data_IF_000022974421
#
_entry.id   IF_000022974421
#
_cell.length_a   1.000
_cell.length_b   1.000
_cell.length_c   1.000
_cell.angle_alpha   90.00
_cell.angle_beta   90.00
_cell.angle_gamma   90.00
#
_symmetry.space_group_name_H-M   'P 1'
#
loop_
_entity.id
_entity.type
_entity.pdbx_description
1 polymer ?
#
# COMPACT_ATOMS: atom_id res chain seq x y z
N UNK A 1 29.87 46.72 -18.30
CA UNK A 1 28.76 45.95 -18.54
C UNK A 1 29.45 44.77 -18.18
N UNK A 2 28.92 44.20 -17.59
CA UNK A 2 29.85 43.17 -16.70
C UNK A 2 30.38 41.61 -16.95
N UNK A 3 31.13 41.62 -16.84
CA UNK A 3 32.34 40.11 -17.13
C UNK A 3 31.63 39.13 -16.52
N UNK A 4 31.11 38.08 -17.42
CA UNK A 4 30.62 36.88 -16.65
C UNK A 4 31.15 35.47 -16.42
N UNK A 5 33.10 35.48 -16.07
CA UNK A 5 33.65 34.06 -15.08
C UNK A 5 32.76 33.56 -14.42
N UNK A 6 32.90 32.11 -14.90
CA UNK A 6 33.26 31.15 -14.44
C UNK A 6 33.18 31.00 -12.83
N UNK A 7 32.14 30.35 -12.06
CA UNK A 7 32.01 29.75 -11.01
C UNK A 7 31.63 28.62 -10.54
N UNK A 8 32.29 27.52 -11.40
CA UNK A 8 32.19 26.06 -11.01
C UNK A 8 32.19 25.74 -9.27
N UNK A 9 31.17 25.35 -8.93
CA UNK A 9 31.23 24.01 -8.26
C UNK A 9 32.03 24.12 -6.85
N UNK A 10 31.36 24.29 -5.62
CA UNK A 10 32.06 24.48 -4.28
C UNK A 10 31.93 23.26 -3.69
N UNK A 11 33.21 22.67 -4.23
CA UNK A 11 33.39 21.40 -3.22
C UNK A 11 32.78 21.41 -1.62
N UNK A 12 32.41 20.73 -1.02
CA UNK A 12 32.23 20.45 0.24
C UNK A 12 33.34 19.24 0.46
N UNK A 13 34.50 19.56 1.57
CA UNK A 13 35.02 18.49 1.81
C UNK A 13 34.90 18.54 3.31
N UNK A 14 34.13 18.00 4.29
CA UNK A 14 34.14 17.46 5.55
C UNK A 14 34.18 16.22 6.08
N UNK A 15 35.43 15.77 6.37
CA UNK A 15 35.76 13.81 6.65
C UNK A 15 34.57 14.27 7.83
N UNK A 16 34.13 12.82 8.00
CA UNK A 16 33.27 12.54 9.34
C UNK A 16 33.60 11.09 9.23
N UNK A 17 34.76 10.58 10.38
CA UNK A 17 34.67 9.54 11.39
C UNK A 17 34.36 8.26 11.02
N UNK A 18 35.93 6.85 10.88
CA UNK A 18 35.89 5.68 10.74
C UNK A 18 35.20 5.11 11.69
N UNK A 19 34.56 4.18 11.05
CA UNK A 19 33.73 3.12 12.22
C UNK A 19 34.77 1.72 11.75
N UNK A 20 35.30 1.37 12.45
CA UNK A 20 36.53 0.15 12.63
C UNK A 20 35.33 -0.80 13.53
N UNK A 21 35.55 -1.70 12.05
CA UNK A 21 34.38 -3.01 12.00
C UNK A 21 35.74 -3.81 13.28
N UNK A 22 34.97 -4.00 14.42
CA UNK A 22 35.96 -4.72 15.73
C UNK A 22 35.59 -6.37 15.08
N UNK A 23 36.80 -6.83 14.80
CA UNK A 23 37.23 -8.49 14.26
C UNK A 23 37.19 -9.48 15.78
N UNK A 24 36.24 -9.45 16.40
CA UNK A 24 36.04 -10.58 17.40
C UNK A 24 35.66 -11.69 16.68
N UNK A 25 36.71 -12.15 17.08
CA UNK A 25 37.05 -13.78 17.00
C UNK A 25 36.47 -14.59 18.19
N UNK A 26 35.33 -15.30 18.18
CA UNK A 26 34.85 -15.75 18.90
C UNK A 26 34.28 -17.18 18.09
N UNK A 27 35.31 -18.29 18.60
CA UNK A 27 35.03 -19.80 18.10
C UNK A 27 34.46 -20.18 19.75
N UNK A 28 32.72 -20.12 19.60
CA UNK A 28 32.60 -21.29 19.88
C UNK A 28 31.21 -22.28 19.41
N UNK A 29 31.20 -22.97 19.65
CA UNK A 29 30.31 -24.56 18.78
C UNK A 29 29.42 -24.76 19.75
N UNK A 30 27.98 -24.21 19.14
CA UNK A 30 26.83 -24.98 19.60
C UNK A 30 26.03 -24.35 18.99
N UNK A 31 25.09 -24.89 18.02
CA UNK A 31 24.47 -26.09 17.73
C UNK A 31 23.54 -26.84 16.92
N UNK A 32 23.01 -27.76 16.35
CA UNK A 32 22.55 -28.27 15.25
C UNK A 32 21.19 -27.64 14.74
N UNK A 33 20.70 -27.35 13.98
CA UNK A 33 19.84 -26.67 13.26
C UNK A 33 19.61 -26.55 12.08
N UNK A 34 19.82 -27.75 11.19
CA UNK A 34 19.40 -27.07 9.79
C UNK A 34 17.39 -26.79 10.17
N UNK A 35 17.37 -25.11 10.66
CA UNK A 35 16.09 -25.04 10.50
C UNK A 35 15.71 -24.77 9.37
N UNK A 36 15.63 -25.64 9.10
CA UNK A 36 14.05 -25.90 7.70
C UNK A 36 13.45 -24.36 7.55
N UNK A 37 13.76 -23.43 6.78
CA UNK A 37 12.88 -22.16 7.04
C UNK A 37 11.80 -22.78 6.92
N UNK A 38 10.97 -22.23 7.82
CA UNK A 38 9.39 -22.89 7.91
C UNK A 38 8.70 -21.86 6.38
N UNK A 39 8.60 -22.50 5.30
CA UNK A 39 8.51 -21.58 4.72
C UNK A 39 7.41 -20.20 4.90
N UNK A 40 7.44 -19.40 4.28
CA UNK A 40 6.17 -18.88 4.92
C UNK A 40 4.57 -19.11 4.94
N UNK A 41 4.24 -19.13 6.22
CA UNK A 41 2.87 -19.19 6.32
C UNK A 41 2.06 -18.19 5.56
N UNK A 42 1.79 -18.18 4.40
CA UNK A 42 1.16 -17.59 3.51
C UNK A 42 -0.46 -18.09 4.60
N UNK A 43 -0.98 -17.36 5.22
CA UNK A 43 -2.31 -17.37 6.15
C UNK A 43 -3.10 -16.86 4.76
N UNK A 44 -3.59 -17.54 4.06
CA UNK A 44 -4.56 -17.00 3.22
C UNK A 44 -5.76 -16.46 3.89
N UNK A 45 -5.35 -15.03 4.38
CA UNK A 45 -6.72 -14.25 4.72
C UNK A 45 -7.74 -14.47 3.43
N UNK A 46 -8.46 -15.43 3.49
CA UNK A 46 -9.80 -15.54 2.98
C UNK A 46 -10.77 -14.32 3.33
N UNK A 47 -10.41 -12.59 3.15
CA UNK A 47 -11.08 -11.87 3.18
C UNK A 47 -12.94 -12.08 2.33
N UNK A 48 -13.52 -12.52 3.18
CA UNK A 48 -14.57 -12.55 3.13
C UNK A 48 -15.65 -12.32 1.67
N UNK A 49 -16.59 -11.97 0.79
CA UNK A 49 -16.60 -11.49 -0.18
C UNK A 49 -17.25 -10.12 0.71
N UNK A 50 -18.15 -10.27 1.50
CA UNK A 50 -18.63 -9.41 2.47
C UNK A 50 -17.55 -8.09 2.74
N UNK A 51 -15.89 -8.60 3.15
CA UNK A 51 -14.96 -7.81 3.52
C UNK A 51 -14.64 -6.83 2.46
N UNK A 52 -14.21 -8.05 1.31
CA UNK A 52 -14.01 -7.20 -0.04
C UNK A 52 -15.27 -6.03 -0.30
N UNK A 53 -16.62 -6.50 -0.46
CA UNK A 53 -17.33 -5.51 -0.61
C UNK A 53 -17.14 -4.28 0.14
N UNK A 54 -16.84 -4.26 2.04
CA UNK A 54 -16.91 -3.32 2.90
C UNK A 54 -15.71 -2.09 2.41
N UNK A 55 -14.66 -2.79 1.79
CA UNK A 55 -13.32 -1.87 1.61
C UNK A 55 -13.79 -1.36 0.01
N UNK A 56 -14.43 -1.77 -0.69
CA UNK A 56 -14.93 -1.41 -1.99
C UNK A 56 -15.53 -0.38 -1.92
N UNK A 57 -16.61 0.05 -1.08
CA UNK A 57 -17.49 1.11 -0.22
C UNK A 57 -16.82 1.93 0.20
N UNK A 58 -15.84 1.72 1.15
CA UNK A 58 -15.27 2.18 1.88
C UNK A 58 -14.22 3.30 0.95
N UNK A 59 -13.69 2.79 0.16
CA UNK A 59 -12.93 3.50 -1.06
C UNK A 59 -13.47 4.11 -1.77
N UNK A 60 -14.68 3.79 -2.42
CA UNK A 60 -15.25 4.58 -3.36
C UNK A 60 -15.69 5.76 -2.86
N UNK A 61 -16.74 5.70 -1.80
CA UNK A 61 -17.02 6.81 -0.47
C UNK A 61 -15.70 8.19 -0.71
N UNK A 62 -14.76 7.31 -0.46
CA UNK A 62 -13.46 8.49 -0.43
C UNK A 62 -13.04 8.97 -2.11
N UNK A 63 -13.22 8.51 -3.15
CA UNK A 63 -12.89 8.56 -4.49
C UNK A 63 -13.93 9.55 -4.83
N UNK A 64 -15.03 9.37 -4.55
CA UNK A 64 -16.58 9.48 -5.42
C UNK A 64 -16.85 10.93 -4.03
N UNK A 65 -16.50 10.84 -3.22
CA UNK A 65 -17.23 12.19 -2.31
C UNK A 65 -18.88 12.72 -1.81
N UNK A 66 -18.91 13.47 -2.35
CA UNK A 66 -20.53 14.26 -2.37
C UNK A 66 -21.28 13.99 -3.62
N UNK A 67 -20.80 13.60 -4.29
CA UNK A 67 -21.46 13.14 -5.88
C UNK A 67 -22.69 12.33 -5.85
N UNK A 68 -23.79 12.24 -6.60
CA UNK A 68 -25.17 11.26 -6.63
C UNK A 68 -25.27 10.18 -6.46
N UNK A 69 -25.82 10.05 -5.56
CA UNK A 69 -26.31 8.14 -6.00
C UNK A 69 -25.98 7.91 -7.46
N UNK A 70 -26.73 8.28 -8.32
CA UNK A 70 -26.96 7.73 -9.55
C UNK A 70 -25.34 7.41 -9.81
N UNK A 71 -24.17 8.69 -9.69
CA UNK A 71 -22.87 8.44 -10.09
C UNK A 71 -22.54 7.82 -9.31
N UNK A 72 -22.66 7.38 -8.15
CA UNK A 72 -21.99 6.55 -6.97
C UNK A 72 -22.25 5.00 -7.68
N UNK A 73 -23.33 4.45 -7.82
CA UNK A 73 -23.70 3.57 -8.35
C UNK A 73 -23.13 2.50 -9.35
N UNK A 74 -23.18 3.88 -10.89
CA UNK A 74 -22.24 3.54 -11.91
C UNK A 74 -20.74 3.46 -11.40
N UNK A 75 -20.14 3.74 -10.53
CA UNK A 75 -18.90 3.66 -9.93
C UNK A 75 -18.93 2.09 -9.36
N UNK A 76 -19.49 1.68 -8.23
CA UNK A 76 -19.70 0.17 -8.01
C UNK A 76 -20.01 -0.18 -8.64
N UNK A 77 -20.88 -0.48 -9.52
CA UNK A 77 -20.62 -1.67 -10.66
C UNK A 77 -19.38 -1.63 -11.10
N UNK A 78 -18.57 -0.79 -11.59
CA UNK A 78 -17.57 -0.72 -12.43
C UNK A 78 -16.55 -1.74 -11.37
N UNK A 79 -16.83 -1.22 -10.37
CA UNK A 79 -15.62 -1.79 -9.43
C UNK A 79 -15.63 -3.15 -8.72
N UNK A 80 -17.22 -3.59 -8.48
CA UNK A 80 -17.87 -5.01 -8.71
C UNK A 80 -17.00 -5.89 -9.64
N UNK A 81 -17.41 -5.37 -11.15
CA UNK A 81 -17.00 -6.19 -12.07
C UNK A 81 -15.49 -6.00 -12.16
N UNK A 82 -14.44 -5.33 -11.69
CA UNK A 82 -13.13 -5.77 -12.12
C UNK A 82 -12.61 -6.12 -10.58
N UNK A 83 -13.32 -6.36 -9.64
CA UNK A 83 -13.07 -7.28 -8.41
C UNK A 83 -13.81 -8.95 -8.49
N UNK A 84 -14.65 -8.92 -9.95
CA UNK A 84 -15.04 -10.19 -10.14
C UNK A 84 -16.59 -10.69 -9.16
N UNK A 85 -17.12 -9.39 -8.37
CA UNK A 85 -17.80 -9.91 -7.42
C UNK A 85 -19.54 -9.22 -7.87
N UNK A 86 -20.25 -10.45 -7.72
CA UNK A 86 -21.55 -10.50 -8.41
C UNK A 86 -22.53 -9.13 -7.45
N UNK A 87 -23.18 -8.30 -8.12
CA UNK A 87 -24.09 -7.42 -7.43
C UNK A 87 -25.02 -7.27 -8.60
N UNK A 88 -26.51 -6.74 -7.85
CA UNK A 88 -27.61 -6.65 -9.01
C UNK A 88 -27.38 -4.97 -8.96
N UNK A 89 -28.50 -4.62 -9.69
CA UNK A 89 -28.65 -3.29 -9.94
C UNK A 89 -29.16 -2.75 -8.55
N UNK A 90 -30.15 -3.27 -8.08
CA UNK A 90 -30.66 -3.01 -7.32
C UNK A 90 -29.97 -3.22 -5.69
N UNK A 91 -29.37 -4.07 -5.93
CA UNK A 91 -27.61 -3.81 -4.47
C UNK A 91 -26.70 -2.54 -4.51
N UNK A 92 -26.47 -2.50 -5.67
CA UNK A 92 -25.57 -1.50 -6.30
C UNK A 92 -26.45 0.00 -6.06
N UNK A 93 -27.34 -0.03 -6.18
CA UNK A 93 -28.61 1.30 -5.63
C UNK A 93 -28.73 1.50 -4.16
N UNK A 94 -28.84 0.57 -3.52
CA UNK A 94 -28.66 0.54 -2.32
C UNK A 94 -27.74 0.98 -1.62
N UNK A 95 -26.23 0.23 -1.78
CA UNK A 95 -24.87 0.62 -1.21
C UNK A 95 -25.08 2.18 -1.44
N UNK A 96 -25.04 3.04 -2.98
CA UNK A 96 -25.21 4.30 -3.12
C UNK A 96 -26.02 5.01 -2.18
N UNK A 97 -27.10 4.79 -2.28
CA UNK A 97 -27.80 5.47 -0.90
C UNK A 97 -27.14 5.80 -0.34
N UNK A 98 -26.65 4.15 0.74
CA UNK A 98 -26.40 4.12 1.99
C UNK A 98 -24.93 5.17 1.87
N UNK A 99 -24.54 5.20 1.16
CA UNK A 99 -22.83 5.87 1.05
C UNK A 99 -23.42 7.48 0.93
N UNK A 100 -24.63 8.24 0.43
CA UNK A 100 -24.59 9.41 0.47
C UNK A 100 -25.83 9.42 1.56
N UNK A 101 -26.26 9.01 2.28
CA UNK A 101 -27.18 9.25 3.54
C UNK A 101 -26.35 9.09 5.12
N UNK A 102 -24.81 8.69 4.90
CA UNK A 102 -23.77 8.62 5.92
C UNK A 102 -23.00 9.50 5.70
#
# INVERSE_FOLDING_TARGET
MTGQDDAAETVHPDAGVGGAVVQGTDADTSSAGVGEQSEPAMDLDTVTDQERIDGILAQTRVDVGDEDAARIAEVLRQRFEDAGIPASADELASFAEGLVAG
#
